data_IF_941433330575
#
_entry.id   IF_941433330575
#
_cell.length_a   1.000
_cell.length_b   1.000
_cell.length_c   1.000
_cell.angle_alpha   90.00
_cell.angle_beta   90.00
_cell.angle_gamma   90.00
#
_symmetry.space_group_name_H-M   'P 1'
#
loop_
_entity.id
_entity.type
_entity.pdbx_description
1 polymer ?
#
# COMPACT_ATOMS: atom_id res chain seq x y z
N UNK A 1 -0.68 12.21 0.03
CA UNK A 1 -0.38 12.10 -2.09
C UNK A 1 -1.78 11.13 -2.16
N UNK A 2 -1.69 9.86 -2.00
CA UNK A 2 -2.36 8.71 -2.63
C UNK A 2 -4.05 7.96 -2.62
N UNK A 3 -4.49 8.75 -1.70
CA UNK A 3 -5.63 8.31 -1.06
C UNK A 3 -6.84 9.07 -2.36
N UNK A 4 -6.54 10.40 -2.73
CA UNK A 4 -7.90 10.51 -3.71
C UNK A 4 -8.34 10.18 -4.74
N UNK A 5 -8.07 8.92 -5.18
CA UNK A 5 -8.12 8.33 -6.80
C UNK A 5 -8.68 7.51 -6.48
N UNK A 6 -10.09 6.50 -7.35
CA UNK A 6 -10.22 4.58 -7.30
C UNK A 6 -9.05 4.33 -7.71
N UNK A 7 -9.17 2.83 -7.39
CA UNK A 7 -8.02 1.98 -7.91
C UNK A 7 -7.86 1.45 -9.37
N UNK A 8 -9.34 1.88 -9.58
CA UNK A 8 -9.55 1.55 -11.50
C UNK A 8 -8.99 2.48 -12.27
N UNK A 9 -8.73 3.68 -11.60
CA UNK A 9 -8.08 4.94 -12.17
C UNK A 9 -6.46 5.24 -12.37
N UNK A 10 -5.89 4.64 -11.64
CA UNK A 10 -4.22 4.10 -11.06
C UNK A 10 -3.97 3.81 -12.75
N UNK A 11 -3.06 4.72 -13.17
CA UNK A 11 -2.39 4.52 -14.90
C UNK A 11 -0.59 5.05 -14.44
N UNK A 12 -0.36 4.95 -15.55
CA UNK A 12 1.07 5.69 -15.78
C UNK A 12 1.63 7.28 -15.50
N UNK A 13 0.72 7.78 -16.01
CA UNK A 13 0.57 9.31 -15.41
C UNK A 13 0.70 9.32 -13.97
N UNK A 14 -0.34 8.68 -13.16
CA UNK A 14 -0.38 8.52 -11.73
C UNK A 14 0.63 8.15 -11.07
N UNK A 15 1.64 7.42 -12.17
CA UNK A 15 3.34 6.73 -11.22
C UNK A 15 4.33 7.84 -11.61
N UNK A 16 4.07 8.30 -12.50
CA UNK A 16 4.75 9.82 -13.05
C UNK A 16 5.05 10.66 -12.10
N UNK A 17 3.37 11.50 -11.83
CA UNK A 17 2.96 12.35 -10.13
C UNK A 17 3.59 11.47 -9.04
N UNK A 18 3.62 10.39 -8.97
CA UNK A 18 4.45 9.65 -7.62
C UNK A 18 5.56 9.39 -7.30
N UNK A 19 6.31 9.35 -8.54
CA UNK A 19 7.48 9.51 -9.11
C UNK A 19 8.30 10.55 -8.51
N UNK A 20 7.86 12.33 -9.05
CA UNK A 20 8.01 13.08 -9.20
C UNK A 20 8.06 13.48 -7.62
N UNK A 21 7.17 13.05 -6.85
CA UNK A 21 6.87 13.51 -5.44
C UNK A 21 8.00 12.60 -5.39
N UNK A 22 8.13 11.13 -5.06
CA UNK A 22 9.14 10.84 -4.48
C UNK A 22 10.30 11.31 -4.48
N UNK A 23 11.34 12.33 -5.74
CA UNK A 23 12.28 12.65 -5.82
C UNK A 23 12.61 13.83 -4.85
N UNK A 24 11.33 14.47 -4.64
CA UNK A 24 10.77 15.95 -3.88
C UNK A 24 11.15 15.53 -2.72
N UNK A 25 10.30 14.44 -2.37
CA UNK A 25 10.62 13.72 -0.60
C UNK A 25 11.81 13.48 -0.42
N UNK A 26 12.59 12.92 -1.27
CA UNK A 26 14.00 12.46 -1.38
C UNK A 26 14.65 13.17 -0.84
N UNK A 27 14.78 14.46 -2.03
CA UNK A 27 15.62 15.91 -1.81
C UNK A 27 15.12 16.48 -0.30
N UNK A 28 14.18 16.58 0.43
CA UNK A 28 13.79 17.18 1.44
C UNK A 28 14.18 16.24 2.49
N UNK A 29 15.22 15.20 2.60
CA UNK A 29 15.51 14.15 3.65
C UNK A 29 14.43 13.22 4.05
N UNK A 30 13.15 12.92 3.11
CA UNK A 30 12.62 11.47 3.47
C UNK A 30 13.58 10.26 3.01
N UNK A 31 13.08 9.41 4.15
CA UNK A 31 13.61 8.07 3.97
C UNK A 31 13.04 6.45 3.16
N UNK A 32 11.52 7.06 2.73
CA UNK A 32 10.35 6.06 2.90
C UNK A 32 9.50 7.06 1.96
N UNK A 33 9.06 6.28 1.01
CA UNK A 33 7.59 6.56 0.50
C UNK A 33 6.44 5.58 0.76
N UNK A 34 5.20 6.37 0.79
CA UNK A 34 4.34 5.79 1.07
C UNK A 34 3.05 5.57 0.46
N UNK A 35 2.63 4.75 -0.33
CA UNK A 35 1.26 4.79 -1.38
C UNK A 35 0.39 4.04 -1.33
N UNK A 36 -0.07 4.19 -0.18
CA UNK A 36 -1.50 3.36 0.03
C UNK A 36 -2.84 3.71 -1.33
N UNK A 37 -3.29 2.84 -1.00
CA UNK A 37 -4.36 2.67 -2.22
C UNK A 37 -3.75 2.00 -3.65
N UNK A 38 -2.57 1.59 -3.73
CA UNK A 38 -2.23 1.05 -4.80
C UNK A 38 -2.20 -0.32 -4.68
N UNK A 39 -2.97 -1.38 -5.48
CA UNK A 39 -3.00 -2.28 -5.92
C UNK A 39 -2.83 -3.38 -6.82
N UNK A 40 -2.44 -2.36 -8.20
CA UNK A 40 -2.03 -3.03 -9.31
C UNK A 40 -0.27 -3.44 -9.14
N UNK A 41 -0.11 -5.08 -9.22
CA UNK A 41 0.88 -5.71 -9.35
C UNK A 41 1.76 -4.93 -10.13
N UNK A 42 2.15 -4.80 -11.53
CA UNK A 42 2.04 -3.74 -12.70
C UNK A 42 2.82 -2.39 -12.34
N UNK A 43 1.66 -1.47 -11.82
CA UNK A 43 2.33 -0.40 -11.15
C UNK A 43 2.94 -0.55 -9.90
N UNK A 44 2.61 -1.12 -8.89
CA UNK A 44 3.78 -1.53 -7.84
C UNK A 44 5.26 -2.22 -8.32
N UNK A 45 5.27 -2.96 -9.07
CA UNK A 45 7.04 -3.35 -9.83
C UNK A 45 7.39 -2.01 -10.45
N UNK A 46 6.75 -1.24 -11.17
CA UNK A 46 7.31 -0.13 -11.69
C UNK A 46 7.67 1.23 -10.43
N UNK A 47 6.90 1.76 -9.38
CA UNK A 47 6.95 2.33 -8.65
C UNK A 47 8.24 1.40 -7.72
N UNK A 48 8.41 0.44 -7.24
CA UNK A 48 9.66 -0.27 -6.63
C UNK A 48 10.65 0.11 -7.18
N UNK A 49 10.59 -0.42 -8.75
CA UNK A 49 12.18 -0.42 -9.48
C UNK A 49 12.65 0.96 -9.70
N UNK A 50 11.97 1.95 -9.69
CA UNK A 50 11.72 3.68 -10.40
C UNK A 50 11.81 4.61 -8.35
N UNK A 51 11.36 3.84 -7.46
CA UNK A 51 11.57 5.19 -6.85
C UNK A 51 13.14 5.58 -5.83
N UNK A 52 13.57 6.64 -6.14
CA UNK A 52 14.53 6.97 -4.98
C UNK A 52 14.40 6.54 -3.83
N UNK A 53 12.91 5.95 -3.26
CA UNK A 53 12.84 5.66 -1.68
C UNK A 53 12.73 4.33 -1.48
N UNK A 54 12.95 3.79 -0.45
CA UNK A 54 12.29 2.03 -0.08
C UNK A 54 10.45 2.83 -0.10
N UNK A 55 9.98 1.52 -0.95
CA UNK A 55 8.48 1.76 -0.88
C UNK A 55 7.67 0.96 -0.09
N UNK A 56 6.51 1.79 0.78
CA UNK A 56 5.74 1.10 1.81
C UNK A 56 4.55 0.96 0.88
N UNK A 57 3.84 -0.19 1.06
CA UNK A 57 2.68 -0.37 0.70
C UNK A 57 1.73 -0.60 1.52
N UNK A 58 0.33 -0.57 1.70
CA UNK A 58 -1.20 -0.76 2.69
C UNK A 58 -1.31 -2.25 2.03
N UNK A 59 -1.60 -3.06 2.63
CA UNK A 59 -2.48 -4.55 2.27
C UNK A 59 -3.88 -4.74 3.47
N UNK A 60 -4.87 -4.60 2.64
CA UNK A 60 -6.17 -4.59 3.22
C UNK A 60 -6.92 -5.54 3.01
N UNK A 61 -6.46 -6.67 2.18
CA UNK A 61 -7.03 -8.21 1.96
C UNK A 61 -5.68 -8.85 2.05
N UNK A 62 -5.88 -10.58 1.82
CA UNK A 62 -4.94 -11.45 2.08
C UNK A 62 -4.36 -11.75 1.37
N UNK A 63 -4.29 -11.27 0.33
CA UNK A 63 -4.20 -11.28 -1.06
C UNK A 63 -3.73 -9.95 -1.70
N UNK A 64 -2.51 -9.66 -2.48
CA UNK A 64 -1.37 -10.40 -2.95
C UNK A 64 -0.94 -10.98 -1.38
N UNK A 65 -0.07 -11.93 -1.10
CA UNK A 65 0.35 -12.06 -0.10
C UNK A 65 1.98 -11.60 0.17
N UNK A 66 2.26 -11.63 1.39
CA UNK A 66 4.19 -11.19 2.06
C UNK A 66 4.60 -11.30 1.36
N UNK A 67 5.06 -12.68 0.64
CA UNK A 67 6.10 -13.19 -0.30
C UNK A 67 5.66 -12.12 -1.63
N UNK A 68 4.29 -12.42 -2.30
CA UNK A 68 4.30 -11.33 -3.48
C UNK A 68 4.61 -10.28 -3.27
N UNK A 69 4.23 -9.29 -2.25
CA UNK A 69 4.95 -7.58 -2.32
C UNK A 69 6.25 -8.03 -2.49
N UNK A 70 6.77 -8.90 -1.42
CA UNK A 70 8.54 -8.94 -1.31
C UNK A 70 8.86 -9.16 -3.13
N UNK A 71 8.61 -10.47 -3.83
CA UNK A 71 9.19 -10.51 -5.20
C UNK A 71 8.36 -8.61 -5.80
N UNK A 72 7.60 -8.16 -5.67
CA UNK A 72 7.34 -6.75 -5.92
C UNK A 72 8.21 -5.97 -6.37
N UNK A 73 9.24 -6.26 -5.13
CA UNK A 73 10.46 -4.92 -4.64
C UNK A 73 9.95 -3.62 -3.22
N UNK A 74 8.78 -4.41 -2.90
CA UNK A 74 8.44 -3.85 -1.30
C UNK A 74 9.00 -3.42 -0.29
N UNK A 75 10.07 -2.56 0.37
CA UNK A 75 10.53 -2.58 1.19
C UNK A 75 9.40 -2.77 2.36
N UNK A 76 8.33 -1.97 2.68
CA UNK A 76 7.86 -2.47 3.56
C UNK A 76 6.25 -2.79 3.48
N UNK A 77 5.80 -3.18 4.24
CA UNK A 77 4.17 -3.45 3.97
C UNK A 77 3.58 -3.55 5.54
N UNK A 78 2.28 -2.69 5.26
CA UNK A 78 1.66 -2.16 6.25
C UNK A 78 -0.04 -2.21 6.20
N UNK A 79 -0.85 -2.59 7.13
CA UNK A 79 -1.97 -3.20 7.33
C UNK A 79 -3.18 -2.18 7.37
N UNK A 80 -3.04 -0.66 8.08
CA UNK A 80 -3.92 0.04 8.24
C UNK A 80 -4.75 -0.41 9.02
N UNK A 81 -5.72 -0.15 8.97
CA UNK A 81 -6.77 -0.61 10.22
C UNK A 81 -7.46 -2.18 10.02
N UNK A 82 -6.90 -2.57 9.35
CA UNK A 82 -7.54 -4.26 9.35
C UNK A 82 -7.59 -5.18 10.10
N UNK A 83 -5.79 -5.07 10.69
CA UNK A 83 -5.77 -6.25 12.28
C UNK A 83 -7.09 -5.71 13.18
N UNK A 84 -7.44 -4.64 13.22
CA UNK A 84 -8.15 -3.80 14.60
C UNK A 84 -9.81 -4.49 13.69
N UNK A 85 -9.74 -4.10 12.35
CA UNK A 85 -11.36 -4.38 11.97
C UNK A 85 -11.68 -6.09 11.91
N UNK A 86 -10.37 -7.01 11.93
CA UNK A 86 -10.63 -8.48 12.07
C UNK A 86 -11.13 -9.17 13.78
N UNK A 87 -10.56 -8.55 14.43
CA UNK A 87 -10.53 -8.37 15.92
C UNK A 87 -12.05 -8.05 16.34
N UNK A 88 -12.06 -6.93 15.65
CA UNK A 88 -13.89 -6.38 15.86
C UNK A 88 -14.74 -7.40 15.17
N UNK A 89 -14.62 -7.91 14.52
CA UNK A 89 -15.36 -8.78 13.60
C UNK A 89 -15.62 -9.93 15.00
N UNK A 90 -14.74 -10.61 14.93
CA UNK A 90 -14.48 -11.74 15.75
C UNK A 90 -15.07 -11.26 17.14
N UNK A 91 -14.79 -10.73 17.55
CA UNK A 91 -16.10 -10.20 18.84
C UNK A 91 -17.10 -9.86 18.95
N UNK A 92 -17.76 -9.45 17.34
CA UNK A 92 -19.21 -9.09 17.20
C UNK A 92 -19.55 -10.25 16.58
N UNK A 93 -19.17 -11.52 16.28
CA UNK A 93 -19.50 -12.58 15.97
C UNK A 93 -19.59 -13.62 17.46
N UNK A 94 -18.64 -13.53 17.97
CA UNK A 94 -19.03 -14.00 19.57
C UNK A 94 -20.00 -14.22 20.50
N UNK A 95 -20.15 -12.62 19.99
CA UNK A 95 -21.46 -11.62 20.92
C UNK A 95 -23.00 -12.16 20.57
N UNK A 96 -23.13 -11.95 18.95
CA UNK A 96 -23.85 -12.52 18.17
C UNK A 96 -24.72 -13.63 18.39
N UNK A 97 -23.34 -15.01 18.57
CA UNK A 97 -23.84 -16.29 19.14
C UNK A 97 -24.04 -16.65 19.89
N UNK A 98 -24.57 -16.19 21.19
CA UNK A 98 -24.74 -16.15 22.33
C UNK A 98 -23.96 -17.37 23.02
N UNK A 99 -24.20 -17.95 24.14
CA UNK A 99 -23.91 -18.76 24.97
C UNK A 99 -24.37 -19.84 24.66
#
# INVERSE_FOLDING_TARGET
VFFNAPADTHDERLLDATLARARAYAAAGADGLFVPGLSSPALIRALTAASPLPVNVMRVTETPTLADFAEYGVARISHGPYPYLQAMKTLAEMVRQGG
#
